data_IF_310939189871
#
_entry.id   IF_310939189871
#
_cell.length_a   1.000
_cell.length_b   1.000
_cell.length_c   1.000
_cell.angle_alpha   90.00
_cell.angle_beta   90.00
_cell.angle_gamma   90.00
#
_symmetry.space_group_name_H-M   'P 1'
#
loop_
_entity.id
_entity.type
_entity.pdbx_description
1 polymer ?
#
# COMPACT_ATOMS: atom_id res chain seq x y z
N UNK A 1 -72.08 15.60 -42.14
CA UNK A 1 -71.65 14.41 -41.34
C UNK A 1 -70.24 13.92 -42.06
N UNK A 2 -69.30 13.31 -41.07
CA UNK A 2 -68.46 12.62 -41.10
C UNK A 2 -67.79 12.31 -39.58
N UNK A 3 -68.09 10.90 -39.26
CA UNK A 3 -67.49 10.53 -38.12
C UNK A 3 -65.85 10.46 -37.79
N UNK A 4 -65.29 11.12 -37.37
CA UNK A 4 -63.59 10.47 -37.08
C UNK A 4 -63.91 9.74 -35.78
N UNK A 5 -63.08 8.43 -35.92
CA UNK A 5 -63.09 7.44 -34.98
C UNK A 5 -61.45 7.87 -34.12
N UNK A 6 -61.72 7.39 -33.14
CA UNK A 6 -60.31 7.19 -32.29
C UNK A 6 -59.32 6.86 -32.18
N UNK A 7 -57.80 7.18 -32.56
CA UNK A 7 -56.53 6.42 -32.32
C UNK A 7 -56.26 5.82 -31.24
N UNK A 8 -56.48 3.91 -31.59
CA UNK A 8 -55.96 3.31 -30.16
C UNK A 8 -54.04 3.55 -29.76
N UNK A 9 -54.22 3.87 -28.97
CA UNK A 9 -52.20 3.97 -28.47
C UNK A 9 -51.96 2.08 -28.09
N UNK A 10 -50.92 1.74 -29.14
CA UNK A 10 -50.36 0.91 -28.34
C UNK A 10 -49.79 0.56 -27.10
N UNK A 11 -49.60 0.15 -26.26
CA UNK A 11 -49.02 -0.38 -25.25
C UNK A 11 -47.67 -1.13 -25.56
N UNK A 12 -46.48 -0.85 -24.71
CA UNK A 12 -45.58 -1.72 -25.22
C UNK A 12 -45.23 -2.65 -24.44
N UNK A 13 -44.70 -4.28 -25.28
CA UNK A 13 -45.30 -5.46 -24.62
C UNK A 13 -43.94 -5.56 -23.73
N UNK A 14 -44.05 -6.35 -22.86
CA UNK A 14 -42.94 -6.72 -21.86
C UNK A 14 -42.11 -7.25 -22.40
N UNK A 15 -40.66 -6.78 -21.72
CA UNK A 15 -39.38 -6.73 -22.25
C UNK A 15 -38.88 -8.52 -21.88
N UNK A 16 -38.26 -9.53 -22.82
CA UNK A 16 -38.57 -10.78 -22.32
C UNK A 16 -36.87 -10.44 -21.92
N UNK A 17 -37.05 -10.14 -20.33
CA UNK A 17 -35.86 -11.10 -19.24
C UNK A 17 -35.13 -12.00 -19.95
N UNK A 18 -33.74 -11.97 -20.72
CA UNK A 18 -32.74 -12.75 -20.54
C UNK A 18 -32.62 -13.52 -19.25
N UNK A 19 -33.07 -14.58 -18.36
CA UNK A 19 -32.15 -15.40 -17.80
C UNK A 19 -31.33 -15.61 -17.60
N UNK A 20 -30.22 -15.46 -17.42
CA UNK A 20 -29.02 -16.18 -16.81
C UNK A 20 -28.93 -16.95 -16.38
N UNK A 21 -29.03 -18.23 -16.61
CA UNK A 21 -29.33 -19.61 -15.67
C UNK A 21 -27.67 -19.44 -15.32
N UNK A 22 -27.42 -18.70 -13.87
CA UNK A 22 -26.03 -19.40 -13.45
C UNK A 22 -26.21 -20.82 -12.73
N UNK A 23 -25.04 -21.51 -13.47
CA UNK A 23 -25.21 -23.22 -12.84
C UNK A 23 -24.27 -22.62 -11.49
N UNK A 24 -25.31 -23.73 -10.35
CA UNK A 24 -24.41 -23.43 -8.79
C UNK A 24 -23.02 -23.79 -9.74
N UNK A 25 -21.79 -23.13 -9.13
CA UNK A 25 -20.70 -23.34 -9.12
C UNK A 25 -20.63 -24.49 -7.66
N UNK A 26 -20.18 -25.79 -7.86
CA UNK A 26 -19.65 -26.52 -6.93
C UNK A 26 -18.26 -26.04 -5.67
N UNK A 27 -18.59 -26.12 -4.44
CA UNK A 27 -17.59 -25.40 -3.90
C UNK A 27 -16.25 -25.34 -4.43
N UNK A 28 -15.54 -24.90 -4.72
CA UNK A 28 -13.79 -24.92 -5.24
C UNK A 28 -13.18 -25.24 -4.03
N UNK A 29 -13.11 -26.46 -3.83
CA UNK A 29 -11.60 -26.92 -2.29
C UNK A 29 -10.90 -26.55 -3.17
N UNK A 30 -10.07 -25.85 -1.90
CA UNK A 30 -9.02 -25.23 -2.15
C UNK A 30 -7.88 -26.12 -1.79
N UNK A 31 -7.67 -26.68 -3.61
CA UNK A 31 -6.89 -27.87 -3.76
C UNK A 31 -5.48 -26.52 -4.02
N UNK A 32 -4.89 -26.35 -3.28
CA UNK A 32 -3.80 -25.35 -3.55
C UNK A 32 -2.72 -27.16 -3.84
N UNK A 33 -2.44 -27.43 -5.28
CA UNK A 33 -1.65 -28.34 -5.77
C UNK A 33 -0.19 -27.67 -5.24
N UNK A 34 0.28 -27.84 -3.97
CA UNK A 34 1.81 -27.35 -3.55
C UNK A 34 2.63 -27.90 -5.32
N UNK A 35 2.02 -26.87 -6.00
CA UNK A 35 3.70 -27.25 -6.75
C UNK A 35 4.73 -27.65 -6.32
N UNK A 36 5.50 -28.73 -5.61
CA UNK A 36 6.38 -29.32 -5.62
C UNK A 36 7.72 -28.04 -5.55
N UNK A 37 8.25 -27.87 -4.93
CA UNK A 37 8.76 -26.33 -4.73
C UNK A 37 10.56 -27.00 -5.55
N UNK A 38 10.48 -26.67 -6.55
CA UNK A 38 12.02 -27.49 -7.01
C UNK A 38 13.06 -27.10 -6.53
N UNK A 39 13.33 -26.02 -5.48
CA UNK A 39 14.29 -26.15 -4.58
C UNK A 39 14.37 -26.69 -3.54
N UNK A 40 13.00 -27.34 -2.83
CA UNK A 40 13.06 -27.98 -1.72
C UNK A 40 13.83 -28.87 -1.47
N UNK A 41 14.82 -29.58 -2.09
CA UNK A 41 15.51 -30.83 -2.17
C UNK A 41 17.13 -29.71 -1.31
N UNK A 42 17.16 -28.66 -1.62
CA UNK A 42 18.62 -28.08 -1.67
C UNK A 42 18.39 -27.75 0.12
N UNK A 43 20.04 -28.34 0.54
CA UNK A 43 19.90 -28.03 1.86
C UNK A 43 19.94 -26.41 2.36
N UNK A 44 20.00 -25.43 1.46
CA UNK A 44 20.04 -23.78 1.77
C UNK A 44 19.12 -23.66 1.90
N UNK A 45 17.37 -24.45 1.31
CA UNK A 45 16.27 -24.34 1.53
C UNK A 45 15.50 -24.51 2.75
N UNK A 46 16.47 -25.35 3.39
CA UNK A 46 15.88 -25.92 4.73
C UNK A 46 16.51 -24.71 5.72
N UNK A 47 17.86 -24.28 6.02
CA UNK A 47 17.79 -22.99 6.32
C UNK A 47 17.52 -21.79 5.70
N UNK A 48 16.88 -21.62 4.89
CA UNK A 48 15.92 -20.40 4.61
C UNK A 48 14.56 -20.23 5.42
N UNK A 49 14.16 -21.59 5.32
CA UNK A 49 12.87 -21.91 6.21
C UNK A 49 12.90 -21.59 7.96
N UNK A 50 13.75 -22.51 8.46
CA UNK A 50 14.01 -22.26 9.77
C UNK A 50 14.55 -20.38 9.96
N UNK A 51 15.26 -20.41 9.13
CA UNK A 51 15.28 -18.68 9.39
C UNK A 51 13.88 -17.60 8.97
N UNK A 52 13.04 -18.16 8.02
CA UNK A 52 11.96 -17.21 8.22
C UNK A 52 10.93 -17.91 9.42
N UNK A 53 11.34 -18.97 9.95
CA UNK A 53 9.90 -19.30 11.23
C UNK A 53 10.78 -19.19 12.45
N UNK A 54 12.06 -18.71 12.47
CA UNK A 54 12.46 -17.98 13.49
C UNK A 54 12.24 -16.39 13.66
N UNK A 55 11.68 -15.53 11.99
CA UNK A 55 11.78 -14.14 12.00
C UNK A 55 10.40 -14.29 12.69
N UNK A 56 9.02 -14.92 12.44
CA UNK A 56 8.09 -14.90 12.93
C UNK A 56 7.76 -15.27 14.51
N UNK A 57 8.81 -15.78 15.17
CA UNK A 57 8.38 -15.83 16.32
C UNK A 57 9.26 -14.87 16.81
N UNK A 58 10.25 -14.41 16.66
CA UNK A 58 10.49 -12.81 16.93
C UNK A 58 10.09 -11.69 16.40
N UNK A 59 9.04 -11.54 15.86
CA UNK A 59 7.89 -10.60 15.64
C UNK A 59 7.81 -9.90 14.71
N UNK A 60 8.84 -10.47 13.24
CA UNK A 60 8.46 -9.86 12.09
C UNK A 60 7.02 -9.51 11.55
N UNK A 61 6.51 -9.13 10.73
CA UNK A 61 5.40 -8.81 10.19
C UNK A 61 5.46 -10.51 8.78
N UNK A 62 4.46 -11.16 8.69
CA UNK A 62 3.91 -11.75 7.65
C UNK A 62 4.72 -11.65 6.39
N UNK A 63 4.55 -10.46 5.96
CA UNK A 63 4.71 -9.73 4.82
C UNK A 63 6.05 -9.62 4.81
N UNK A 64 6.84 -9.01 5.62
CA UNK A 64 8.25 -8.88 5.59
C UNK A 64 9.15 -10.28 5.38
N UNK A 65 8.72 -11.15 6.28
CA UNK A 65 8.53 -12.11 5.33
C UNK A 65 8.73 -13.08 4.20
N UNK A 66 7.96 -12.47 3.87
CA UNK A 66 7.05 -12.90 2.48
C UNK A 66 8.44 -12.12 1.41
N UNK A 67 8.27 -10.74 1.33
CA UNK A 67 9.36 -9.78 0.82
C UNK A 67 10.91 -10.73 0.93
N UNK A 68 11.07 -10.93 2.18
CA UNK A 68 12.87 -11.39 2.05
C UNK A 68 12.99 -12.88 1.23
N UNK A 69 11.67 -13.76 1.97
CA UNK A 69 11.60 -15.35 1.22
C UNK A 69 11.93 -14.94 -0.53
N UNK A 70 11.03 -14.13 -0.92
CA UNK A 70 11.24 -14.06 -2.28
C UNK A 70 12.82 -13.89 -2.97
N UNK A 71 13.29 -12.85 -2.28
CA UNK A 71 14.50 -12.39 -2.42
C UNK A 71 15.72 -13.51 -2.32
N UNK A 72 15.84 -14.38 -1.59
CA UNK A 72 16.42 -15.61 -0.75
C UNK A 72 16.49 -16.63 -1.69
N UNK A 73 14.95 -16.84 -2.40
CA UNK A 73 14.45 -18.25 -2.90
C UNK A 73 15.03 -17.52 -4.74
N UNK A 74 15.64 -16.63 -4.68
CA UNK A 74 16.17 -15.59 -6.19
C UNK A 74 17.52 -16.31 -6.05
N UNK A 75 18.27 -15.83 -5.24
CA UNK A 75 19.26 -16.50 -4.70
C UNK A 75 19.68 -17.67 -4.77
N UNK A 76 18.95 -18.67 -3.85
CA UNK A 76 19.16 -20.10 -3.98
C UNK A 76 19.21 -20.95 -5.42
N UNK A 77 18.10 -20.21 -6.46
CA UNK A 77 17.60 -20.40 -7.64
C UNK A 77 19.27 -20.68 -8.57
N UNK A 78 20.06 -19.19 -8.23
CA UNK A 78 20.92 -18.87 -9.17
C UNK A 78 21.74 -19.46 -8.92
N UNK A 79 22.19 -19.88 -7.30
CA UNK A 79 22.98 -21.08 -6.85
C UNK A 79 22.85 -21.88 -7.17
N UNK A 80 21.89 -22.87 -7.17
CA UNK A 80 21.28 -24.12 -8.09
C UNK A 80 21.94 -24.08 -9.38
N UNK A 81 21.22 -23.38 -10.11
CA UNK A 81 22.15 -23.13 -11.49
C UNK A 81 24.01 -23.26 -11.70
N UNK A 82 24.31 -22.89 -10.39
CA UNK A 82 25.83 -23.14 -10.76
C UNK A 82 26.10 -24.55 -9.62
N UNK A 83 25.37 -25.56 -9.21
CA UNK A 83 25.60 -26.55 -8.10
C UNK A 83 26.49 -26.16 -7.25
N UNK A 84 25.89 -24.71 -6.50
CA UNK A 84 26.07 -24.76 -5.18
C UNK A 84 24.90 -25.07 -4.15
N UNK A 85 24.81 -26.14 -3.42
CA UNK A 85 23.61 -25.92 -3.04
C UNK A 85 23.92 -26.08 -1.08
N UNK A 86 24.76 -25.76 -0.28
CA UNK A 86 24.78 -25.54 0.84
C UNK A 86 25.46 -24.55 1.25
N UNK A 87 24.99 -23.67 1.77
CA UNK A 87 25.43 -22.37 2.89
C UNK A 87 26.91 -22.08 2.82
N UNK A 88 27.40 -23.24 3.09
CA UNK A 88 28.96 -23.79 3.54
C UNK A 88 29.80 -23.13 2.53
N UNK A 89 29.09 -23.52 1.37
CA UNK A 89 29.60 -23.14 0.22
C UNK A 89 29.99 -21.73 -0.32
N UNK A 90 29.03 -20.90 0.57
CA UNK A 90 28.65 -19.33 -0.28
C UNK A 90 29.96 -18.55 0.77
N UNK A 91 30.81 -18.35 -0.13
CA UNK A 91 31.88 -17.46 -0.29
C UNK A 91 31.75 -15.58 -0.44
N UNK A 92 31.86 -14.91 0.19
CA UNK A 92 32.24 -13.61 -0.24
C UNK A 92 32.05 -13.39 -2.22
N UNK A 93 33.13 -14.18 -2.72
CA UNK A 93 33.18 -14.07 -4.28
C UNK A 93 32.08 -14.24 -4.78
N UNK A 94 31.60 -15.29 -4.13
CA UNK A 94 30.11 -15.58 -4.71
C UNK A 94 29.26 -14.71 -4.97
N UNK A 95 29.02 -14.26 -3.24
CA UNK A 95 27.91 -13.23 -3.07
C UNK A 95 27.94 -11.78 -4.12
N UNK A 96 29.69 -11.06 -4.09
CA UNK A 96 29.91 -10.33 -4.78
C UNK A 96 29.51 -10.50 -6.80
N UNK A 97 29.68 -11.91 -7.15
CA UNK A 97 29.08 -12.60 -8.38
C UNK A 97 27.63 -12.11 -8.76
N UNK A 98 26.85 -12.79 -7.66
CA UNK A 98 25.75 -12.27 -7.38
C UNK A 98 24.79 -11.16 -7.65
N UNK A 99 25.88 -9.68 -6.76
CA UNK A 99 25.66 -8.93 -7.11
C UNK A 99 25.80 -8.24 -8.19
N UNK A 100 27.39 -8.57 -9.30
CA UNK A 100 27.15 -8.69 -10.81
C UNK A 100 26.48 -9.03 -11.33
N UNK A 101 25.84 -10.34 -11.24
CA UNK A 101 24.26 -10.60 -11.53
C UNK A 101 23.54 -10.08 -11.78
N UNK A 102 22.75 -9.09 -10.39
CA UNK A 102 21.74 -8.45 -10.65
C UNK A 102 21.75 -6.82 -11.36
N UNK A 103 23.58 -6.94 -11.63
CA UNK A 103 23.45 -5.08 -12.51
C UNK A 103 23.54 -5.88 -13.90
N UNK A 104 23.59 -6.78 -14.07
CA UNK A 104 23.76 -7.43 -15.62
C UNK A 104 22.12 -7.90 -16.02
N UNK A 105 21.68 -8.17 -15.06
CA UNK A 105 20.23 -8.51 -15.03
C UNK A 105 19.25 -7.45 -16.08
N UNK A 106 18.46 -8.01 -16.62
CA UNK A 106 17.66 -7.31 -17.54
C UNK A 106 16.01 -7.74 -17.61
N UNK A 107 15.29 -6.88 -17.42
CA UNK A 107 13.84 -7.05 -17.48
C UNK A 107 13.21 -7.99 -18.35
N UNK A 108 12.04 -7.66 -18.53
CA UNK A 108 11.02 -8.36 -19.58
C UNK A 108 11.15 -6.89 -20.95
N UNK A 109 11.33 -6.12 -20.12
CA UNK A 109 11.28 -4.55 -20.77
C UNK A 109 11.95 -4.51 -21.36
N UNK A 110 13.22 -5.04 -20.77
CA UNK A 110 14.88 -4.59 -21.12
C UNK A 110 15.61 -3.76 -20.52
N UNK A 111 14.78 -2.89 -19.39
CA UNK A 111 15.66 -2.28 -18.87
C UNK A 111 16.51 -3.23 -17.05
N UNK A 112 17.63 -2.29 -17.05
CA UNK A 112 18.23 -2.66 -16.13
C UNK A 112 17.25 -2.79 -14.71
N UNK A 113 17.48 -3.03 -13.45
CA UNK A 113 17.38 -3.74 -11.97
C UNK A 113 17.51 -2.14 -11.53
N UNK A 114 16.79 -0.86 -11.36
CA UNK A 114 16.91 -0.24 -10.39
C UNK A 114 18.05 -0.69 -9.11
N UNK A 115 18.97 0.68 -8.48
CA UNK A 115 19.73 0.74 -7.33
C UNK A 115 19.21 0.25 -6.10
N UNK A 116 17.90 0.65 -5.64
CA UNK A 116 17.34 0.22 -4.56
C UNK A 116 16.33 -1.20 -5.22
N UNK A 117 16.27 -1.88 -5.90
CA UNK A 117 15.69 -3.06 -6.24
C UNK A 117 17.07 -3.83 -5.98
N UNK A 118 18.04 -3.85 -6.67
CA UNK A 118 19.47 -4.38 -6.27
C UNK A 118 19.70 -4.42 -4.89
N UNK A 119 19.65 -3.48 -3.93
CA UNK A 119 19.91 -2.82 -2.35
C UNK A 119 18.60 -4.44 -1.61
N UNK A 120 17.41 -4.27 -2.52
CA UNK A 120 16.58 -4.62 -1.66
C UNK A 120 16.63 -6.23 -1.96
N UNK A 121 16.95 -6.63 -2.94
CA UNK A 121 17.42 -8.17 -3.39
C UNK A 121 18.55 -8.95 -2.54
N UNK A 122 19.49 -7.77 -2.11
CA UNK A 122 20.66 -7.77 -1.21
C UNK A 122 20.78 -7.89 0.04
N UNK A 123 19.77 -6.81 0.35
CA UNK A 123 19.70 -6.70 1.80
C UNK A 123 19.24 -8.00 2.80
N UNK A 124 18.03 -8.69 2.18
CA UNK A 124 17.65 -10.13 3.00
C UNK A 124 18.83 -10.99 3.23
N UNK A 125 20.09 -11.31 2.48
CA UNK A 125 20.53 -12.17 2.20
C UNK A 125 21.70 -11.89 3.57
N UNK A 126 22.23 -10.36 3.37
CA UNK A 126 22.90 -10.29 4.60
C UNK A 126 22.69 -10.24 5.92
N UNK A 127 20.99 -10.35 6.22
CA UNK A 127 20.34 -10.89 7.01
C UNK A 127 20.54 -12.20 7.34
N UNK A 128 20.34 -12.93 6.66
CA UNK A 128 20.03 -14.44 6.36
C UNK A 128 21.29 -15.07 6.64
N UNK A 129 22.72 -14.68 6.21
CA UNK A 129 23.89 -14.81 6.77
C UNK A 129 24.80 -14.99 7.99
N UNK A 130 23.88 -13.67 8.48
CA UNK A 130 24.03 -12.86 9.52
C UNK A 130 23.65 -14.17 10.81
N UNK A 131 22.15 -14.56 10.51
CA UNK A 131 21.55 -15.65 10.95
C UNK A 131 22.26 -16.76 11.52
N UNK A 132 22.51 -17.42 10.12
CA UNK A 132 23.37 -18.91 9.99
C UNK A 132 24.59 -18.39 10.82
N UNK A 133 25.21 -17.89 10.85
CA UNK A 133 26.79 -17.50 11.47
C UNK A 133 26.49 -17.81 13.04
N UNK A 134 25.68 -16.89 13.31
CA UNK A 134 25.33 -16.83 14.64
C UNK A 134 24.17 -17.93 14.97
N UNK A 135 23.85 -18.65 14.55
CA UNK A 135 23.35 -19.87 14.98
C UNK A 135 24.17 -21.14 14.56
N UNK A 136 25.69 -20.90 14.42
CA UNK A 136 26.18 -21.89 13.86
C UNK A 136 26.10 -22.77 13.03
N UNK A 137 25.21 -22.27 11.77
CA UNK A 137 24.87 -23.41 10.46
C UNK A 137 26.12 -23.06 9.71
N UNK A 138 27.19 -21.75 10.05
CA UNK A 138 28.66 -21.55 8.74
C UNK A 138 29.37 -20.88 10.22
N UNK A 139 30.79 -21.03 9.80
CA UNK A 139 31.45 -20.86 10.59
C UNK A 139 31.87 -19.18 10.31
N UNK A 140 31.48 -18.68 9.53
CA UNK A 140 31.90 -17.31 9.94
C UNK A 140 30.96 -16.71 8.33
N UNK A 141 30.28 -15.19 8.66
CA UNK A 141 29.54 -14.58 8.19
C UNK A 141 29.90 -14.06 6.38
N UNK A 142 29.71 -14.79 5.02
CA UNK A 142 30.12 -14.33 3.81
C UNK A 142 29.87 -12.77 3.65
N UNK A 143 28.63 -12.39 4.25
CA UNK A 143 27.82 -11.23 3.48
C UNK A 143 28.57 -10.09 4.72
N UNK A 144 29.11 -10.39 5.74
CA UNK A 144 29.90 -9.18 6.58
C UNK A 144 30.66 -7.92 5.41
N UNK A 145 31.36 -8.26 4.78
CA UNK A 145 31.78 -7.34 4.36
C UNK A 145 31.17 -6.80 2.97
N UNK A 146 29.78 -7.05 2.75
CA UNK A 146 29.52 -6.91 1.11
C UNK A 146 28.72 -5.68 0.99
N UNK A 147 29.83 -5.06 0.42
CA UNK A 147 28.85 -3.87 -0.07
C UNK A 147 27.51 -3.45 -0.95
N UNK A 148 26.81 -2.99 -0.18
CA UNK A 148 25.34 -3.00 -1.10
C UNK A 148 25.66 -1.42 -1.95
N UNK A 149 24.72 -1.59 -3.14
CA UNK A 149 24.73 -0.42 -3.95
C UNK A 149 24.15 0.63 -3.24
N UNK A 150 24.64 2.01 -3.35
CA UNK A 150 24.16 3.12 -2.75
C UNK A 150 22.97 3.47 -3.40
N UNK A 151 22.24 3.84 -2.29
CA UNK A 151 20.77 4.10 -1.92
C UNK A 151 20.79 5.52 -2.92
N UNK A 152 20.65 6.10 -3.96
CA UNK A 152 19.96 7.54 -4.35
C UNK A 152 19.30 8.30 -3.67
N UNK A 153 19.68 9.07 -2.63
CA UNK A 153 18.32 9.97 -2.63
C UNK A 153 17.86 11.18 -3.77
N UNK A 154 16.66 10.58 -4.27
CA UNK A 154 15.95 11.72 -5.28
C UNK A 154 14.98 12.08 -4.29
N UNK A 155 14.10 13.33 -4.51
CA UNK A 155 13.25 13.82 -4.27
C UNK A 155 12.44 12.86 -5.14
N UNK A 156 10.94 13.14 -4.46
CA UNK A 156 9.67 12.51 -5.26
C UNK A 156 9.45 12.98 -6.52
N UNK A 157 9.31 12.19 -7.51
CA UNK A 157 9.32 12.25 -8.81
C UNK A 157 8.05 12.62 -9.09
N UNK A 158 6.78 12.51 -8.14
CA UNK A 158 5.55 13.18 -8.50
C UNK A 158 4.96 13.13 -7.16
N UNK A 159 4.35 14.18 -7.10
CA UNK A 159 3.82 14.68 -6.24
C UNK A 159 2.36 15.22 -6.88
N UNK A 160 1.50 15.25 -5.99
CA UNK A 160 -0.31 15.11 -6.43
C UNK A 160 -0.56 16.86 -6.12
N UNK A 161 -0.86 18.18 -7.18
CA UNK A 161 -1.44 19.10 -6.23
C UNK A 161 -2.53 18.72 -5.79
N UNK A 162 -3.24 20.08 -5.45
CA UNK A 162 -4.66 19.79 -4.83
C UNK A 162 -5.77 19.84 -5.87
N UNK A 163 -5.40 20.52 -7.10
CA UNK A 163 -6.20 20.58 -8.11
C UNK A 163 -6.33 18.94 -9.01
N UNK A 164 -5.08 18.36 -8.83
CA UNK A 164 -4.96 16.34 -9.32
C UNK A 164 -5.26 16.04 -8.18
N UNK A 165 -5.21 15.92 -6.93
CA UNK A 165 -6.27 15.32 -5.76
C UNK A 165 -7.87 15.79 -6.11
N UNK A 166 -8.20 16.98 -6.33
CA UNK A 166 -9.67 17.21 -6.53
C UNK A 166 -10.34 16.59 -7.54
N UNK A 167 -9.45 16.49 -8.96
CA UNK A 167 -9.79 15.97 -10.01
C UNK A 167 -9.77 14.24 -9.99
N UNK A 168 -8.90 13.63 -9.12
CA UNK A 168 -9.45 11.91 -8.90
C UNK A 168 -10.72 11.81 -8.12
N UNK A 169 -10.36 13.21 -7.04
CA UNK A 169 -11.75 12.81 -6.33
C UNK A 169 -13.09 12.94 -7.33
N UNK A 170 -12.88 13.97 -8.00
CA UNK A 170 -14.47 13.72 -8.73
C UNK A 170 -14.92 12.79 -9.73
N UNK A 171 -13.64 12.05 -10.19
CA UNK A 171 -13.54 10.81 -10.99
C UNK A 171 -14.76 9.63 -10.41
N UNK A 172 -14.62 9.77 -8.98
CA UNK A 172 -15.42 8.62 -8.10
C UNK A 172 -16.72 9.02 -8.31
N UNK A 173 -17.54 8.64 -9.17
CA UNK A 173 -19.45 8.66 -9.42
C UNK A 173 -19.90 8.32 -8.22
N UNK A 174 -20.35 9.06 -7.26
CA UNK A 174 -20.71 9.11 -5.92
C UNK A 174 -22.74 8.94 -6.31
N UNK A 175 -22.79 8.62 -7.80
CA UNK A 175 -24.48 8.41 -7.19
C UNK A 175 -24.37 6.77 -7.38
N UNK A 176 -23.27 6.02 -7.93
CA UNK A 176 -23.27 4.42 -8.13
C UNK A 176 -22.66 3.90 -6.45
N UNK A 177 -23.62 3.07 -6.06
CA UNK A 177 -23.17 2.53 -5.07
C UNK A 177 -21.42 2.18 -4.66
N UNK A 178 -20.98 1.79 -5.55
CA UNK A 178 -19.96 1.42 -5.58
C UNK A 178 -18.89 2.85 -6.05
N UNK A 179 -19.14 3.87 -6.34
CA UNK A 179 -18.55 5.12 -6.55
C UNK A 179 -18.53 6.00 -5.38
N UNK A 180 -19.83 5.72 -4.68
CA UNK A 180 -19.75 6.46 -3.29
C UNK A 180 -18.69 5.79 -2.19
N UNK A 181 -18.59 4.48 -2.13
CA UNK A 181 -17.44 4.08 -1.71
C UNK A 181 -16.22 4.46 -1.77
N UNK A 182 -15.52 4.33 -2.92
CA UNK A 182 -14.58 4.69 -3.85
C UNK A 182 -14.29 6.54 -3.00
N UNK A 183 -15.37 7.28 -3.66
CA UNK A 183 -14.89 8.41 -2.68
C UNK A 183 -14.56 8.46 -1.74
N UNK A 184 -15.08 7.36 -1.08
CA UNK A 184 -15.35 7.74 0.87
C UNK A 184 -13.83 7.23 1.13
N UNK A 185 -13.28 6.23 0.28
CA UNK A 185 -11.89 5.87 0.58
C UNK A 185 -10.97 6.75 0.25
N UNK A 186 -11.07 7.27 -0.93
CA UNK A 186 -10.25 8.36 -1.59
C UNK A 186 -9.99 9.60 -0.59
N UNK A 187 -11.38 10.26 0.12
CA UNK A 187 -11.33 11.16 0.71
C UNK A 187 -10.62 10.68 2.72
N UNK A 188 -10.84 9.69 2.61
CA UNK A 188 -10.44 9.06 4.20
C UNK A 188 -8.36 8.59 3.71
N UNK A 189 -8.30 8.38 2.86
CA UNK A 189 -6.85 8.67 2.29
C UNK A 189 -5.95 9.73 2.37
N UNK A 190 -6.97 10.89 1.59
CA UNK A 190 -6.33 12.02 1.37
C UNK A 190 -6.05 13.01 2.44
N UNK A 191 -7.47 12.83 3.32
CA UNK A 191 -7.46 13.52 4.51
C UNK A 191 -6.73 12.91 6.04
N UNK A 192 -6.57 11.51 5.67
CA UNK A 192 -5.64 11.08 7.29
C UNK A 192 -3.74 10.82 6.72
N UNK A 193 -4.10 10.60 5.51
CA UNK A 193 -2.34 10.32 5.01
C UNK A 193 -2.05 8.86 5.24
N UNK A 194 -3.22 7.65 5.65
CA UNK A 194 -2.90 6.58 6.11
C UNK A 194 -2.39 5.22 5.04
N UNK A 195 -1.08 4.71 5.37
CA UNK A 195 -0.83 3.57 4.58
C UNK A 195 -2.03 2.86 4.08
N UNK A 196 -1.92 2.09 2.72
CA UNK A 196 -2.80 1.43 1.76
C UNK A 196 -3.07 0.53 2.48
N UNK A 197 -2.08 0.01 3.26
CA UNK A 197 -2.35 -1.64 4.33
C UNK A 197 -2.90 -1.10 5.63
N UNK A 198 -3.11 0.37 6.47
CA UNK A 198 -3.68 0.70 7.35
C UNK A 198 -5.36 1.06 7.29
N UNK A 199 -5.11 1.88 5.84
CA UNK A 199 -6.66 1.92 5.38
C UNK A 199 -7.76 0.22 5.34
N UNK A 200 -7.00 -0.38 4.48
CA UNK A 200 -7.17 -1.84 3.78
C UNK A 200 -8.05 -2.77 5.16
N UNK A 201 -7.35 -2.07 6.64
CA UNK A 201 -7.09 -2.80 7.53
C UNK A 201 -8.32 -2.55 8.88
N UNK A 202 -8.86 -1.20 8.24
CA UNK A 202 -9.92 -0.06 9.52
C UNK A 202 -11.02 -1.19 9.65
N UNK A 203 -11.71 -1.02 10.76
CA UNK A 203 -12.40 -1.93 11.17
C UNK A 203 -13.63 -0.43 11.27
N UNK A 204 -15.08 -0.89 11.41
CA UNK A 204 -16.30 -0.20 11.27
C UNK A 204 -16.33 0.90 12.71
N UNK A 205 -15.43 0.17 13.96
CA UNK A 205 -15.50 0.67 14.90
C UNK A 205 -14.04 1.43 15.58
N UNK A 206 -13.06 1.43 14.33
CA UNK A 206 -12.12 2.44 14.48
C UNK A 206 -12.23 3.97 13.86
N UNK A 207 -13.17 4.30 12.97
CA UNK A 207 -14.02 5.45 12.97
C UNK A 207 -14.83 5.95 13.80
N UNK A 208 -14.62 7.25 14.43
CA UNK A 208 -15.49 7.75 15.61
C UNK A 208 -15.94 9.26 14.32
N UNK A 209 -16.70 9.48 13.80
CA UNK A 209 -17.59 10.46 12.86
C UNK A 209 -18.08 11.63 14.45
N UNK A 210 -17.85 11.11 15.32
CA UNK A 210 -18.92 12.28 16.37
C UNK A 210 -17.33 12.92 16.95
N UNK A 211 -16.36 12.62 16.78
CA UNK A 211 -14.76 12.81 17.12
C UNK A 211 -14.16 13.03 16.27
N UNK A 212 -14.41 12.94 15.03
CA UNK A 212 -13.88 12.84 13.34
C UNK A 212 -12.04 12.81 13.92
N UNK A 213 -12.44 11.45 14.59
CA UNK A 213 -10.81 10.75 14.76
C UNK A 213 -11.09 9.06 13.96
N UNK A 214 -9.78 8.70 13.81
CA UNK A 214 -9.86 7.32 13.38
C UNK A 214 -8.27 6.73 13.96
N UNK A 215 -8.88 5.35 14.62
CA UNK A 215 -8.07 4.75 15.25
C UNK A 215 -6.94 3.64 14.93
N UNK A 216 -5.88 3.86 14.55
CA UNK A 216 -4.86 3.37 13.64
C UNK A 216 -4.54 2.22 14.47
N UNK A 217 -4.95 0.69 14.44
CA UNK A 217 -4.36 -0.40 15.35
C UNK A 217 -3.40 -0.87 14.43
N UNK A 218 -2.17 -1.38 15.24
CA UNK A 218 -1.11 -2.08 14.34
C UNK A 218 0.03 -1.40 13.37
N UNK A 219 -0.22 0.08 13.45
CA UNK A 219 0.66 0.46 12.31
C UNK A 219 1.95 -0.11 12.43
N UNK A 220 2.90 0.67 11.27
CA UNK A 220 4.39 0.19 11.21
C UNK A 220 5.01 0.33 13.01
N UNK A 221 5.60 -1.06 13.09
CA UNK A 221 6.05 -1.21 14.46
C UNK A 221 5.44 -2.01 16.14
N UNK A 222 4.19 -1.94 15.18
CA UNK A 222 2.57 -2.56 15.73
C UNK A 222 2.50 -1.29 16.83
N UNK A 223 2.45 -0.28 16.54
CA UNK A 223 2.43 1.21 16.81
C UNK A 223 0.91 1.59 17.06
N UNK A 224 -0.14 1.68 17.98
CA UNK A 224 -1.44 2.28 17.43
C UNK A 224 -0.92 3.65 17.51
N UNK A 225 -1.95 4.65 16.90
CA UNK A 225 -2.00 5.96 17.15
C UNK A 225 -3.57 6.15 16.11
N UNK A 226 -3.70 7.53 17.19
CA UNK A 226 -5.26 8.18 16.90
C UNK A 226 -4.91 9.43 16.05
N UNK A 227 -5.33 9.13 14.31
CA UNK A 227 -5.22 10.49 13.80
C UNK A 227 -6.56 11.17 13.31
N UNK A 228 -6.43 12.57 13.41
CA UNK A 228 -7.51 13.35 12.60
C UNK A 228 -8.22 13.02 11.65
N UNK A 229 -9.53 13.17 11.33
CA UNK A 229 -10.68 13.24 10.03
C UNK A 229 -11.00 14.03 10.17
N UNK A 230 -10.82 14.83 8.62
CA UNK A 230 -11.27 16.21 8.48
C UNK A 230 -12.41 16.08 8.28
N UNK A 231 -13.82 17.38 8.19
CA UNK A 231 -14.74 17.54 7.94
C UNK A 231 -15.33 16.36 6.87
N UNK A 232 -14.87 17.16 5.81
CA UNK A 232 -15.53 16.22 4.33
C UNK A 232 -15.31 14.76 4.28
N UNK A 233 -13.64 14.35 4.79
CA UNK A 233 -14.01 12.83 4.55
C UNK A 233 -14.72 12.15 6.03
N UNK A 234 -15.08 12.63 6.92
CA UNK A 234 -16.11 12.47 7.60
C UNK A 234 -17.80 12.58 7.21
N UNK A 235 -17.77 13.30 6.63
CA UNK A 235 -19.19 13.43 5.80
C UNK A 235 -19.04 12.43 4.88
N UNK A 236 -18.41 12.06 3.70
CA UNK A 236 -17.86 11.15 3.00
C UNK A 236 -18.34 9.55 3.72
N UNK A 237 -17.72 9.62 4.80
CA UNK A 237 -17.62 7.99 5.01
C UNK A 237 -19.17 8.33 5.62
N UNK A 238 -19.23 9.00 6.76
CA UNK A 238 -20.83 8.59 6.77
C UNK A 238 -22.05 8.25 6.01
N UNK A 239 -22.04 8.92 4.96
CA UNK A 239 -22.84 9.02 3.74
C UNK A 239 -22.30 7.59 2.85
N UNK A 240 -21.44 7.16 2.81
CA UNK A 240 -20.70 5.77 2.53
C UNK A 240 -21.23 4.17 3.55
N UNK A 241 -21.19 4.88 4.63
CA UNK A 241 -21.97 4.04 6.11
C UNK A 241 -23.40 4.18 5.90
N UNK A 242 -23.73 4.49 5.64
CA UNK A 242 -25.53 4.56 5.87
C UNK A 242 -26.04 4.32 4.41
N UNK A 243 -25.83 4.68 3.24
CA UNK A 243 -26.35 4.57 1.95
C UNK A 243 -25.53 3.27 1.27
N UNK A 244 -24.42 2.94 1.26
CA UNK A 244 -23.91 2.29 0.07
C UNK A 244 -23.68 0.81 1.03
N UNK A 245 -22.37 1.47 1.88
CA UNK A 245 -21.86 -0.27 2.56
C UNK A 245 -23.27 -1.04 2.75
N UNK A 246 -24.43 -0.78 3.32
CA UNK A 246 -25.38 -1.93 3.98
C UNK A 246 -25.97 -2.60 2.06
N UNK A 247 -25.70 -1.97 1.14
CA UNK A 247 -26.05 -2.36 -0.30
C UNK A 247 -25.04 -3.98 -0.91
N UNK A 248 -23.67 -3.84 -0.26
CA UNK A 248 -23.19 -5.22 -0.49
C UNK A 248 -23.07 -6.60 0.35
N UNK A 249 -23.32 -7.16 -0.46
CA UNK A 249 -23.79 -8.73 -0.08
C UNK A 249 -22.68 -9.21 0.69
N UNK A 250 -22.75 -9.67 1.99
CA UNK A 250 -21.89 -10.27 2.94
C UNK A 250 -21.50 -8.83 4.08
N UNK A 251 -21.97 -7.38 4.11
CA UNK A 251 -21.26 -6.52 4.50
C UNK A 251 -21.29 -6.54 6.10
N UNK A 252 -21.84 -7.82 6.94
CA UNK A 252 -21.83 -7.85 8.19
C UNK A 252 -20.69 -7.92 8.77
N UNK A 253 -19.53 -8.25 8.23
CA UNK A 253 -18.10 -8.16 8.57
C UNK A 253 -17.81 -6.89 9.09
N UNK A 254 -16.64 -6.55 9.75
CA UNK A 254 -16.19 -5.76 10.63
C UNK A 254 -15.46 -4.73 10.28
N UNK A 255 -15.14 -4.97 9.19
CA UNK A 255 -14.16 -4.21 8.03
C UNK A 255 -15.05 -3.07 7.19
N UNK A 256 -14.40 -2.15 7.51
CA UNK A 256 -14.83 -0.50 7.42
C UNK A 256 -14.90 -0.32 5.90
N UNK A 257 -14.06 -0.81 4.93
CA UNK A 257 -14.05 -0.75 3.57
C UNK A 257 -14.48 -2.23 3.01
N UNK A 258 -15.01 -2.49 2.02
CA UNK A 258 -15.80 -3.50 1.69
C UNK A 258 -15.28 -3.53 0.41
N UNK A 259 -15.89 -5.18 -0.18
CA UNK A 259 -15.04 -4.81 -2.39
C UNK A 259 -16.67 -5.38 -2.55
N UNK A 260 -16.82 -5.44 -3.91
CA UNK A 260 -18.21 -5.34 -4.81
C UNK A 260 -18.69 -6.94 -4.49
N UNK A 261 -18.30 -7.76 -3.27
CA UNK A 261 -18.81 -9.28 -2.82
C UNK A 261 -19.04 -8.95 -1.41
N UNK A 262 -18.96 -7.24 -0.99
CA UNK A 262 -18.71 -7.50 0.65
C UNK A 262 -17.52 -8.24 1.51
N UNK A 263 -17.13 -8.34 0.79
CA UNK A 263 -15.49 -8.70 2.01
C UNK A 263 -14.69 -7.78 1.85
N UNK A 264 -13.76 -7.95 2.93
CA UNK A 264 -12.58 -6.86 2.91
C UNK A 264 -11.74 -6.30 2.26
N UNK A 265 -11.78 -4.76 1.57
CA UNK A 265 -11.04 -4.76 0.52
C UNK A 265 -9.22 -4.79 1.07
N UNK A 266 -8.63 -5.86 -0.26
CA UNK A 266 -7.39 -5.50 0.11
C UNK A 266 -6.27 -4.14 -0.31
N UNK A 267 -5.14 -4.17 0.69
CA UNK A 267 -4.12 -3.18 -0.08
C UNK A 267 -4.43 -3.11 -1.74
N UNK A 268 -4.00 -4.15 -2.53
CA UNK A 268 -3.71 -4.32 -3.65
C UNK A 268 -5.27 -3.72 -4.37
N UNK A 269 -6.56 -4.38 -3.89
CA UNK A 269 -7.75 -3.21 -4.66
C UNK A 269 -7.66 -1.76 -4.61
N UNK A 270 -7.33 -1.58 -3.15
CA UNK A 270 -7.14 -0.11 -2.95
C UNK A 270 -6.05 0.78 -3.94
N UNK A 271 -4.90 -0.03 -3.89
CA UNK A 271 -4.21 0.61 -5.36
C UNK A 271 -4.45 0.29 -6.26
N UNK A 272 -5.25 -0.57 -6.93
CA UNK A 272 -6.12 -0.31 -8.60
C UNK A 272 -7.01 0.31 -8.68
N UNK A 273 -7.89 0.75 -7.22
CA UNK A 273 -8.88 1.88 -7.47
C UNK A 273 -8.01 2.73 -7.24
N UNK A 274 -7.45 3.27 -6.76
CA UNK A 274 -6.34 4.72 -6.93
C UNK A 274 -5.89 4.90 -8.11
N UNK A 275 -5.37 4.01 -8.73
CA UNK A 275 -4.74 3.82 -10.15
C UNK A 275 -5.57 4.26 -11.10
N UNK A 276 -6.67 3.51 -11.55
CA UNK A 276 -7.66 4.13 -12.06
C UNK A 276 -8.65 5.41 -12.24
N UNK A 277 -8.32 5.87 -11.11
CA UNK A 277 -9.22 7.01 -10.64
C UNK A 277 -7.98 8.38 -11.39
N UNK A 278 -6.54 7.88 -11.20
CA UNK A 278 -5.81 8.65 -11.72
C UNK A 278 -5.95 8.72 -12.97
N UNK A 279 -6.03 7.79 -13.54
CA UNK A 279 -6.02 7.34 -15.34
C UNK A 279 -7.29 7.76 -15.54
N UNK A 280 -8.72 8.02 -15.23
CA UNK A 280 -9.92 8.38 -15.35
C UNK A 280 -9.49 10.25 -15.14
N UNK A 281 -9.17 10.82 -14.48
CA UNK A 281 -8.58 11.90 -14.17
C UNK A 281 -7.32 12.39 -15.06
N UNK A 282 -6.91 11.62 -15.78
CA UNK A 282 -6.00 12.76 -17.01
C UNK A 282 -4.53 12.67 -15.88
N UNK A 283 -4.33 11.97 -14.82
CA UNK A 283 -2.76 12.56 -14.46
C UNK A 283 -1.64 11.18 -14.10
N UNK A 284 -1.06 11.51 -15.38
CA UNK A 284 -0.25 10.68 -15.54
C UNK A 284 1.17 10.75 -14.71
N UNK A 285 0.91 10.57 -13.45
CA UNK A 285 1.93 10.32 -12.37
C UNK A 285 2.30 8.96 -11.51
N UNK A 286 3.59 8.23 -12.06
CA UNK A 286 3.64 7.35 -11.52
C UNK A 286 3.37 6.61 -9.61
N UNK A 287 3.02 5.57 -9.60
CA UNK A 287 2.33 5.12 -8.27
C UNK A 287 0.93 5.76 -7.86
N UNK A 288 0.35 5.14 -6.38
CA UNK A 288 -1.31 5.41 -6.22
C UNK A 288 -1.10 5.71 -4.50
N UNK A 289 -2.16 4.98 -3.40
CA UNK A 289 -1.89 5.65 -2.57
C UNK A 289 -1.39 6.28 -1.81
N UNK A 290 0.19 5.94 -1.95
CA UNK A 290 1.13 6.84 -0.96
C UNK A 290 1.29 8.03 -1.80
N UNK A 291 0.86 8.23 -2.87
CA UNK A 291 1.14 9.50 -3.41
C UNK A 291 -0.59 10.68 -2.64
N UNK A 292 -0.72 10.07 -2.40
CA UNK A 292 -1.93 10.40 -1.48
C UNK A 292 -1.84 11.16 0.07
N UNK A 293 -0.46 10.42 0.46
CA UNK A 293 -0.26 10.57 1.68
C UNK A 293 1.18 11.29 1.62
N UNK A 294 1.83 11.66 0.66
CA UNK A 294 2.77 12.17 0.23
C UNK A 294 1.42 13.94 0.02
N UNK A 295 1.01 14.21 -0.85
CA UNK A 295 -0.44 15.48 -0.89
C UNK A 295 -0.67 15.79 0.48
N UNK A 296 -1.13 14.74 1.33
CA UNK A 296 -1.54 15.02 2.31
C UNK A 296 -0.92 16.04 3.16
N UNK A 297 0.36 15.05 3.07
CA UNK A 297 1.80 15.69 4.08
C UNK A 297 1.91 16.99 3.39
N UNK A 298 2.31 17.48 2.47
CA UNK A 298 2.88 18.41 1.59
C UNK A 298 2.00 19.50 1.99
N UNK A 299 0.93 19.00 1.30
CA UNK A 299 -0.08 20.29 1.48
C UNK A 299 -0.82 20.78 3.18
N UNK A 300 -0.28 19.90 4.12
CA UNK A 300 -0.55 20.70 5.35
C UNK A 300 0.78 21.15 6.02
N UNK A 301 1.95 21.01 5.68
CA UNK A 301 3.19 21.75 5.53
C UNK A 301 3.21 22.68 4.69
N UNK A 302 3.17 22.89 3.66
CA UNK A 302 2.29 24.42 2.58
C UNK A 302 1.79 25.33 3.13
N UNK A 303 0.72 24.85 3.87
CA UNK A 303 -0.54 25.25 4.77
C UNK A 303 0.25 25.96 5.86
N UNK A 304 1.39 25.17 6.71
CA UNK A 304 1.97 26.20 7.89
C UNK A 304 1.78 24.74 8.88
N UNK A 305 1.11 23.99 8.73
CA UNK A 305 1.13 22.90 9.89
C UNK A 305 2.62 22.35 10.39
N UNK A 306 3.09 22.27 11.97
CA UNK A 306 4.69 22.09 12.11
C UNK A 306 4.90 20.59 11.18
N UNK A 307 6.36 20.60 11.19
CA UNK A 307 6.41 18.74 10.65
C UNK A 307 6.42 17.95 11.66
N UNK A 308 6.89 18.40 13.45
CA UNK A 308 6.40 17.50 13.76
C UNK A 308 5.07 17.03 14.19
N UNK A 309 3.63 17.78 14.23
CA UNK A 309 2.46 17.17 13.77
C UNK A 309 1.96 16.52 12.67
N UNK A 310 2.88 16.47 11.66
CA UNK A 310 2.52 15.97 10.48
C UNK A 310 3.13 14.31 10.50
N UNK A 311 4.38 14.56 11.16
CA UNK A 311 4.96 12.89 11.93
C UNK A 311 4.44 12.28 12.69
N UNK A 312 3.96 12.50 13.55
CA UNK A 312 2.89 11.72 14.54
C UNK A 312 1.45 11.83 13.83
N UNK A 313 1.17 12.51 13.26
CA UNK A 313 -0.19 11.88 12.38
C UNK A 313 0.33 10.74 11.36
N UNK A 314 1.22 10.83 11.37
CA UNK A 314 1.53 9.60 9.91
C UNK A 314 2.37 8.56 10.98
N UNK A 315 2.82 8.61 11.70
CA UNK A 315 3.36 7.59 12.24
C UNK A 315 4.72 7.26 12.22
N UNK A 316 5.56 7.90 11.86
CA UNK A 316 6.66 8.11 11.97
C UNK A 316 7.95 7.52 13.06
N UNK A 317 8.22 6.10 13.14
CA UNK A 317 9.17 5.60 14.31
C UNK A 317 10.57 6.59 14.72
N UNK A 318 10.92 7.16 13.95
CA UNK A 318 12.09 8.50 14.53
C UNK A 318 11.98 9.54 15.42
N UNK A 319 10.83 9.40 16.12
CA UNK A 319 10.31 10.01 17.17
C UNK A 319 9.78 9.28 18.54
N UNK A 320 11.49 9.46 19.37
CA UNK A 320 11.43 8.45 20.71
C UNK A 320 10.62 8.96 21.66
N UNK A 321 9.54 9.69 21.08
CA UNK A 321 8.56 10.34 22.10
C UNK A 321 6.86 10.11 22.23
N UNK A 322 6.30 8.69 21.95
CA UNK A 322 5.15 8.33 21.44
C UNK A 322 4.54 8.15 23.05
N UNK A 323 4.66 8.32 24.02
CA UNK A 323 4.35 8.29 25.31
C UNK A 323 3.99 9.58 25.71
N UNK A 324 3.91 10.44 25.65
CA UNK A 324 3.36 12.01 25.45
C UNK A 324 2.64 12.01 24.70
N UNK A 325 1.44 11.13 23.89
CA UNK A 325 0.32 11.97 22.89
C UNK A 325 -0.74 11.53 23.91
N UNK A 326 -0.77 11.72 25.22
CA UNK A 326 -2.57 11.56 25.99
C UNK A 326 -3.66 12.36 24.97
N UNK A 327 -4.44 12.07 25.61
CA UNK A 327 -6.09 12.81 25.22
C UNK A 327 -5.82 14.36 24.73
N UNK A 328 -5.23 15.12 25.47
CA UNK A 328 -4.54 16.34 25.31
C UNK A 328 -4.05 16.52 23.65
N UNK A 329 -3.15 15.94 23.61
CA UNK A 329 -2.51 15.89 22.44
C UNK A 329 -3.82 16.05 20.58
N UNK A 330 -4.46 15.32 21.25
CA UNK A 330 -5.38 14.83 19.54
C UNK A 330 -6.10 16.23 19.14
N UNK A 331 -6.75 16.45 20.19
CA UNK A 331 -7.40 18.05 20.21
C UNK A 331 -6.55 18.94 19.53
N UNK A 332 -5.24 19.31 19.54
CA UNK A 332 -3.97 19.91 19.15
C UNK A 332 -3.72 19.98 17.61
N UNK A 333 -3.90 18.32 17.62
CA UNK A 333 -3.60 17.69 16.18
C UNK A 333 -4.97 17.70 15.45
N UNK A 334 -6.19 17.58 15.48
CA UNK A 334 -7.76 18.56 14.78
C UNK A 334 -7.44 19.73 14.81
N UNK A 335 -7.04 20.64 15.29
CA UNK A 335 -7.18 22.21 15.23
C UNK A 335 -6.44 22.64 13.87
N UNK A 336 -5.17 21.74 14.02
CA UNK A 336 -3.53 21.71 13.59
C UNK A 336 -4.49 21.52 12.10
N UNK A 337 -4.69 20.13 11.93
CA UNK A 337 -5.80 19.09 10.75
C UNK A 337 -6.41 20.13 10.10
N UNK A 338 -7.34 20.53 11.02
CA UNK A 338 -8.67 21.70 10.25
C UNK A 338 -8.16 23.01 10.16
N UNK A 339 -7.11 23.98 9.90
CA UNK A 339 -6.44 24.65 9.86
C UNK A 339 -5.44 24.64 8.55
N UNK A 340 -4.89 23.42 8.07
CA UNK A 340 -3.85 23.73 7.70
C UNK A 340 -4.38 22.25 6.74
N UNK A 341 -5.01 21.19 6.23
CA UNK A 341 -5.25 19.93 5.88
C UNK A 341 -6.73 21.56 4.39
N UNK A 342 -6.18 20.84 3.35
CA UNK A 342 -7.02 21.30 2.12
C UNK A 342 -8.40 20.88 1.89
N UNK A 343 -8.63 19.79 2.16
CA UNK A 343 -10.18 19.21 2.23
C UNK A 343 -10.80 19.88 2.91
N UNK A 344 -11.07 21.34 3.39
CA UNK A 344 -11.93 21.59 4.25
C UNK A 344 -13.59 21.95 3.41
N UNK A 345 -14.40 22.03 4.37
CA UNK A 345 -15.53 22.77 3.98
C UNK A 345 -15.01 24.24 3.68
N UNK A 346 -15.41 24.80 2.44
CA UNK A 346 -14.90 26.36 2.26
C UNK A 346 -15.91 27.34 3.16
N UNK A 347 -14.93 27.37 3.92
CA UNK A 347 -15.41 28.54 5.11
C UNK A 347 -13.95 29.65 4.64
N UNK A 348 -13.88 31.10 4.26
CA UNK A 348 -12.85 31.72 3.48
C UNK A 348 -11.80 32.26 4.31
N UNK A 349 -10.78 32.00 3.65
CA UNK A 349 -9.44 33.10 3.75
C UNK A 349 -8.18 32.89 4.56
N UNK A 350 -7.20 32.82 3.72
CA UNK A 350 -5.89 33.81 4.01
C UNK A 350 -4.76 33.35 5.17
N UNK A 351 -3.44 33.26 5.13
CA UNK A 351 -2.84 34.24 4.30
C UNK A 351 -0.98 34.17 4.96
N UNK A 352 -0.16 34.06 4.07
CA UNK A 352 1.17 34.10 3.76
C UNK A 352 2.48 34.38 5.26
N UNK A 353 3.50 33.62 4.92
CA UNK A 353 4.56 33.86 5.83
C UNK A 353 5.76 32.31 5.91
N UNK A 354 6.56 32.86 5.65
CA UNK A 354 8.17 32.29 5.65
C UNK A 354 7.98 31.02 5.26
N UNK A 355 9.04 31.52 3.95
CA UNK A 355 9.69 30.57 2.48
C UNK A 355 10.71 29.86 2.80
N UNK A 356 11.70 29.94 3.64
CA UNK A 356 13.09 29.30 3.68
C UNK A 356 13.00 28.12 4.90
N UNK A 357 12.86 28.65 6.04
CA UNK A 357 12.04 27.40 6.84
C UNK A 357 11.71 26.36 6.48
N UNK A 358 10.98 26.41 5.68
CA UNK A 358 9.37 25.50 5.08
C UNK A 358 10.02 24.46 3.95
N UNK A 359 10.60 25.57 3.24
CA UNK A 359 11.83 24.76 2.54
C UNK A 359 12.69 23.48 2.56
N UNK A 360 13.22 23.66 3.68
CA UNK A 360 13.88 22.54 4.62
C UNK A 360 13.00 21.99 5.08
N UNK A 361 12.32 21.93 5.86
CA UNK A 361 11.17 21.09 6.47
C UNK A 361 10.55 20.30 5.62
N UNK A 362 10.24 20.78 4.57
CA UNK A 362 9.48 19.84 3.26
C UNK A 362 10.31 18.95 2.49
N UNK A 363 11.72 19.48 2.52
CA UNK A 363 13.03 18.70 2.02
C UNK A 363 13.18 17.27 2.81
N UNK A 364 12.59 17.99 3.86
CA UNK A 364 13.34 16.71 5.55
C UNK A 364 11.54 15.50 5.32
N UNK A 365 10.85 16.26 5.45
CA UNK A 365 9.44 15.37 5.39
C UNK A 365 9.37 14.60 4.20
N UNK A 366 9.99 15.06 3.08
CA UNK A 366 10.01 14.21 1.65
C UNK A 366 10.57 13.24 1.91
N UNK A 367 12.20 13.54 2.47
CA UNK A 367 13.13 12.24 2.57
C UNK A 367 12.24 11.01 3.56
N UNK A 368 11.89 11.75 4.88
CA UNK A 368 10.94 10.56 5.49
C UNK A 368 10.07 9.71 4.69
N UNK A 369 9.22 10.33 4.21
CA UNK A 369 8.34 9.34 3.37
C UNK A 369 8.79 8.49 2.88
N UNK A 370 10.00 9.26 1.63
CA UNK A 370 10.67 8.30 0.59
C UNK A 370 11.01 7.07 1.07
N UNK A 371 11.89 7.27 2.30
CA UNK A 371 12.25 5.52 3.08
C UNK A 371 11.21 5.18 3.42
N UNK A 372 10.13 5.36 3.82
CA UNK A 372 9.18 4.76 4.34
C UNK A 372 8.59 3.62 2.87
N UNK A 373 8.51 4.49 1.55
CA UNK A 373 8.32 4.17 0.32
C UNK A 373 9.39 2.85 0.16
N UNK A 374 10.65 3.10 -0.24
CA UNK A 374 11.62 1.63 -0.15
C UNK A 374 11.00 1.14 0.82
N UNK A 375 11.30 0.95 1.96
CA UNK A 375 10.83 -0.26 3.11
C UNK A 375 9.29 -1.06 2.37
N UNK A 376 7.98 0.03 1.79
CA UNK A 376 7.03 -1.07 1.36
C UNK A 376 7.54 -1.35 -0.46
N UNK A 377 8.27 -0.83 -1.02
CA UNK A 377 8.58 -1.51 -2.72
C UNK A 377 9.36 -2.86 -1.88
N UNK A 378 9.92 -3.63 -1.39
CA UNK A 378 10.07 -4.57 -1.22
C UNK A 378 8.76 -5.90 -1.22
N UNK A 379 7.81 -5.07 -1.72
CA UNK A 379 6.85 -6.01 -2.58
C UNK A 379 6.55 -5.61 -3.72
N UNK A 380 7.70 -6.33 -4.94
CA UNK A 380 7.63 -6.41 -6.22
C UNK A 380 6.67 -7.40 -6.39
N UNK A 381 5.06 -6.50 -7.45
CA UNK A 381 4.34 -7.93 -7.52
C UNK A 381 4.88 -9.10 -8.64
N UNK A 382 5.04 -10.16 -8.44
CA UNK A 382 5.24 -11.35 -9.17
C UNK A 382 4.49 -11.18 -10.17
N UNK A 383 5.65 -11.25 -11.79
CA UNK A 383 5.51 -11.06 -12.72
C UNK A 383 4.68 -12.29 -13.26
N UNK A 384 3.53 -12.33 -13.83
CA UNK A 384 3.02 -13.09 -14.39
C UNK A 384 2.79 -13.27 -15.58
N UNK A 385 3.89 -13.57 -16.22
CA UNK A 385 4.43 -14.15 -17.17
C UNK A 385 5.54 -15.47 -17.68
N UNK A 386 4.49 -16.05 -17.42
CA UNK A 386 5.73 -17.64 -17.01
C UNK A 386 4.75 -18.45 -17.81
N UNK A 387 4.03 -18.15 -19.06
CA UNK A 387 3.48 -19.56 -20.01
C UNK A 387 3.63 -19.77 -21.41
N UNK A 388 4.48 -20.15 -21.86
CA UNK A 388 4.48 -20.97 -23.33
C UNK A 388 5.12 -20.09 -24.46
N UNK A 389 6.30 -20.22 -24.76
CA UNK A 389 5.88 -22.03 -26.07
C UNK A 389 7.28 -22.26 -26.25
N UNK A 390 7.46 -23.39 -26.42
CA UNK A 390 8.45 -23.97 -26.97
C UNK A 390 7.68 -23.93 -28.99
N UNK A 391 8.89 -24.03 -29.68
CA UNK A 391 9.54 -25.63 -30.13
C UNK A 391 10.95 -25.73 -30.35
#
# INVERSE_FOLDING_TARGET
MSRALPHTRKQPGPVRGTRYKSKPGAPKGNTHHRKTDALAHLPITRYMDEHFEWMLITGYTSDTVRGRRQAIRRFIAWCDDRGLSDPREITKPILERYQRHLFYYRKADGAPLSLGSQHAALTPLKTFFKWLAKENHILWNPASELELPPQPKHLPRALLSIEDVEAILRAADHSSVTGLRDRAMLEVLYSTGLRRTELANLRRYDADLSRLIVFVREGKGRKDRVVPLGERAGLWLDKYMAQSRPQFIGAECDALFVNDYGEPVTPDYLASKVRRYMDEAGIDKPGSCHLFRHACATHMLDNGADIRFIQAMLGHAALSSTERYTHVAIGKLQQIHAATHPAKLRRGSSADGARDDQMRAREALLEALLREDDDAAGDVPADKSGTESRP
#
